data_IF_858139360837
#
_entry.id   IF_858139360837
#
_cell.length_a   1.000
_cell.length_b   1.000
_cell.length_c   1.000
_cell.angle_alpha   90.00
_cell.angle_beta   90.00
_cell.angle_gamma   90.00
#
_symmetry.space_group_name_H-M   'P 1'
#
loop_
_entity.id
_entity.type
_entity.pdbx_description
1 polymer ?
#
# COMPACT_ATOMS: atom_id res chain seq x y z
N UNK A 1 -25.23 62.90 -1.78
CA UNK A 1 -26.19 63.36 -0.92
C UNK A 1 -25.56 64.99 -0.37
N UNK A 2 -23.84 65.40 -0.80
CA UNK A 2 -23.49 66.32 -0.29
C UNK A 2 -23.70 67.44 -0.91
N UNK A 3 -23.91 67.33 -2.29
CA UNK A 3 -24.30 68.09 -3.25
C UNK A 3 -26.05 68.76 -3.26
N UNK A 4 -27.24 68.16 -2.90
CA UNK A 4 -28.31 68.38 -2.36
C UNK A 4 -28.89 68.02 -1.67
N UNK A 5 -28.77 67.99 -0.02
CA UNK A 5 -29.01 67.07 1.07
C UNK A 5 -30.64 67.70 1.71
N UNK A 6 -31.00 68.23 1.06
CA UNK A 6 -32.79 68.38 1.36
C UNK A 6 -33.73 68.56 0.51
N UNK A 7 -33.26 67.73 -1.07
CA UNK A 7 -33.91 67.07 -2.22
C UNK A 7 -34.95 65.89 -1.41
N UNK A 8 -35.74 65.89 -1.34
CA UNK A 8 -36.97 65.04 -1.26
C UNK A 8 -37.13 63.84 -1.92
N UNK A 9 -37.09 64.65 -3.53
CA UNK A 9 -37.40 63.84 -4.52
C UNK A 9 -36.11 62.44 -4.47
N UNK A 10 -34.62 63.19 -4.44
CA UNK A 10 -33.21 62.38 -4.18
C UNK A 10 -33.29 61.64 -3.51
N UNK A 11 -33.54 62.13 -2.32
CA UNK A 11 -33.39 60.86 -0.67
C UNK A 11 -34.20 60.06 -1.22
N UNK A 12 -35.89 60.14 -1.30
CA UNK A 12 -36.75 58.76 -1.91
C UNK A 12 -35.70 58.36 -2.53
N UNK A 13 -35.67 58.42 -3.52
CA UNK A 13 -34.97 57.61 -4.65
C UNK A 13 -34.21 56.75 -4.16
N UNK A 14 -33.06 57.41 -3.54
CA UNK A 14 -31.89 56.69 -2.61
C UNK A 14 -32.37 55.53 -2.62
N UNK A 15 -33.11 56.05 -1.07
CA UNK A 15 -33.62 54.74 -0.08
C UNK A 15 -34.43 53.89 -1.31
N UNK A 16 -35.25 53.62 -2.07
CA UNK A 16 -35.51 53.01 -2.65
C UNK A 16 -34.40 52.05 -3.11
N UNK A 17 -33.43 53.07 -4.49
CA UNK A 17 -32.39 52.39 -5.19
C UNK A 17 -31.70 51.32 -3.89
N UNK A 18 -31.06 51.82 -2.71
CA UNK A 18 -30.80 51.29 -1.82
C UNK A 18 -31.02 49.76 -1.07
N UNK A 19 -32.98 50.06 -1.24
CA UNK A 19 -33.80 48.58 -1.13
C UNK A 19 -33.42 47.24 -1.60
N UNK A 20 -33.78 48.37 -3.10
CA UNK A 20 -33.63 47.20 -4.21
C UNK A 20 -32.29 46.64 -4.54
N UNK A 21 -31.31 46.96 -3.84
CA UNK A 21 -29.72 46.56 -3.81
C UNK A 21 -29.87 45.69 -2.48
N UNK A 22 -29.88 45.85 -1.93
CA UNK A 22 -29.94 44.96 -0.65
C UNK A 22 -31.13 44.20 -0.49
N UNK A 23 -32.02 44.21 -1.44
CA UNK A 23 -32.96 42.87 -1.82
C UNK A 23 -32.10 42.07 -2.42
N UNK A 24 -31.43 42.56 -3.83
CA UNK A 24 -30.48 42.14 -4.54
C UNK A 24 -29.76 41.17 -4.26
N UNK A 25 -28.77 42.23 -3.30
CA UNK A 25 -28.12 41.03 -2.83
C UNK A 25 -28.42 39.70 -1.75
N UNK A 26 -29.60 40.07 -1.30
CA UNK A 26 -30.22 38.83 -0.48
C UNK A 26 -30.70 37.55 -1.02
N UNK A 27 -31.53 37.96 -2.49
CA UNK A 27 -31.19 36.86 -3.24
C UNK A 27 -30.22 36.15 -3.86
N UNK A 28 -29.30 36.97 -4.17
CA UNK A 28 -27.86 36.43 -4.99
C UNK A 28 -27.34 35.80 -3.64
N UNK A 29 -27.00 35.88 -2.68
CA UNK A 29 -26.85 35.12 -1.28
C UNK A 29 -27.49 33.70 -1.45
N UNK A 30 -28.86 34.28 -1.28
CA UNK A 30 -29.67 32.89 -0.90
C UNK A 30 -29.53 31.99 -2.50
N UNK A 31 -29.25 32.08 -3.45
CA UNK A 31 -28.87 31.80 -4.58
C UNK A 31 -27.98 30.71 -4.77
N UNK A 32 -26.78 31.26 -4.24
CA UNK A 32 -25.50 31.00 -3.76
C UNK A 32 -25.46 29.26 -3.19
N UNK A 33 -26.02 29.97 -1.63
CA UNK A 33 -25.77 28.89 -0.64
C UNK A 33 -26.35 27.84 -1.21
N UNK A 34 -28.10 27.49 -2.14
CA UNK A 34 -29.02 27.07 -2.48
C UNK A 34 -28.19 26.35 -3.17
N UNK A 35 -27.83 26.68 -4.56
CA UNK A 35 -26.61 26.21 -5.44
C UNK A 35 -25.52 25.55 -4.94
N UNK A 36 -24.92 25.57 -3.76
CA UNK A 36 -23.81 25.15 -3.11
C UNK A 36 -24.53 24.08 -2.41
N UNK A 37 -25.62 23.82 -1.60
CA UNK A 37 -26.26 23.01 -1.31
C UNK A 37 -26.75 21.98 -2.04
N UNK A 38 -27.16 21.91 -3.15
CA UNK A 38 -27.80 21.05 -4.04
C UNK A 38 -26.55 20.60 -4.68
N UNK A 39 -24.92 21.25 -4.69
CA UNK A 39 -23.98 21.05 -5.49
C UNK A 39 -23.51 19.73 -4.51
N UNK A 40 -23.80 19.67 -3.21
CA UNK A 40 -23.02 19.19 -1.52
C UNK A 40 -23.63 18.05 -1.89
N UNK A 41 -24.98 18.02 -1.88
CA UNK A 41 -25.99 16.97 -1.92
C UNK A 41 -25.80 15.87 -3.44
N UNK A 42 -25.55 16.57 -4.03
CA UNK A 42 -24.98 15.33 -5.83
C UNK A 42 -23.50 14.95 -5.31
N UNK A 43 -22.74 15.91 -4.95
CA UNK A 43 -21.17 15.26 -4.98
C UNK A 43 -21.01 14.31 -3.36
N UNK A 44 -21.94 14.06 -2.88
CA UNK A 44 -21.53 13.37 -1.27
C UNK A 44 -21.91 11.76 -1.93
N UNK A 45 -22.53 11.25 -3.02
CA UNK A 45 -22.73 10.11 -3.06
C UNK A 45 -21.70 9.66 -4.39
N UNK A 46 -21.71 11.15 -5.02
CA UNK A 46 -20.89 10.59 -6.64
C UNK A 46 -19.50 10.74 -6.10
N UNK A 47 -19.09 11.97 -5.79
CA UNK A 47 -17.69 12.28 -5.41
C UNK A 47 -17.12 12.54 -4.04
N UNK A 48 -17.03 12.10 -2.73
CA UNK A 48 -16.36 11.97 -1.65
C UNK A 48 -15.89 13.00 -1.00
N UNK A 49 -14.19 13.08 -2.32
CA UNK A 49 -13.59 13.23 -2.25
C UNK A 49 -13.60 15.13 -2.29
N UNK A 50 -14.02 15.44 -3.61
CA UNK A 50 -14.70 17.11 -3.65
C UNK A 50 -15.37 17.68 -2.91
N UNK A 51 -16.79 17.17 -2.40
CA UNK A 51 -17.39 17.06 -1.00
C UNK A 51 -16.73 17.82 0.13
N UNK A 52 -15.69 16.60 0.59
CA UNK A 52 -15.07 17.06 1.44
C UNK A 52 -13.95 18.65 1.22
N UNK A 53 -13.24 18.57 -0.11
CA UNK A 53 -12.73 19.75 -0.56
C UNK A 53 -13.67 20.95 -0.69
N UNK A 54 -14.68 20.69 -0.71
CA UNK A 54 -15.93 21.87 -0.47
C UNK A 54 -15.80 22.16 0.74
N UNK A 55 -16.41 21.87 1.29
CA UNK A 55 -16.40 21.56 2.95
C UNK A 55 -15.51 22.61 3.81
N UNK A 56 -14.62 22.20 3.67
CA UNK A 56 -13.00 22.58 3.90
C UNK A 56 -13.04 24.03 3.32
N UNK A 57 -13.07 24.17 1.98
CA UNK A 57 -13.46 26.01 1.88
C UNK A 57 -14.45 26.77 2.71
N UNK A 58 -15.30 26.04 2.82
CA UNK A 58 -16.57 26.61 3.64
C UNK A 58 -16.31 26.99 5.28
N UNK A 59 -15.24 25.75 5.95
CA UNK A 59 -14.99 25.98 7.39
C UNK A 59 -14.16 27.82 7.60
N UNK A 60 -15.40 28.67 7.62
CA UNK A 60 -14.78 29.65 8.55
C UNK A 60 -14.13 29.46 9.71
N UNK A 61 -12.53 29.33 9.94
CA UNK A 61 -12.37 29.24 10.84
C UNK A 61 -12.72 30.63 12.52
N UNK A 62 -13.99 30.44 12.45
CA UNK A 62 -14.20 30.62 13.58
C UNK A 62 -14.87 29.06 14.76
N UNK A 63 -13.68 29.03 15.21
CA UNK A 63 -13.42 27.94 16.43
C UNK A 63 -14.57 28.12 17.53
N UNK A 64 -15.89 28.06 17.55
CA UNK A 64 -16.59 27.48 18.46
C UNK A 64 -16.30 26.67 19.15
N UNK A 65 -15.83 27.18 20.81
CA UNK A 65 -15.66 26.26 21.80
C UNK A 65 -16.09 25.95 21.73
N UNK A 66 -16.08 24.14 22.02
CA UNK A 66 -17.32 23.39 22.55
C UNK A 66 -17.63 24.22 24.14
N UNK A 67 -19.44 24.07 23.93
CA UNK A 67 -19.63 25.15 25.59
C UNK A 67 -19.08 23.38 26.71
N UNK A 68 -19.45 22.22 26.45
CA UNK A 68 -18.81 21.11 27.32
C UNK A 68 -17.73 20.91 27.38
N UNK A 69 -17.59 21.12 28.97
CA UNK A 69 -15.95 20.94 29.51
C UNK A 69 -15.63 19.56 28.85
N UNK A 70 -14.28 19.51 29.29
CA UNK A 70 -13.85 17.82 29.07
C UNK A 70 -13.64 16.87 30.55
N UNK A 71 -14.33 18.00 31.57
CA UNK A 71 -14.79 16.81 32.87
C UNK A 71 -16.36 17.10 32.60
N UNK A 72 -16.83 17.47 32.09
CA UNK A 72 -18.15 17.10 31.89
C UNK A 72 -18.34 15.57 31.04
N UNK A 73 -17.75 16.34 29.61
CA UNK A 73 -17.27 14.72 28.95
C UNK A 73 -17.34 13.45 29.67
N UNK A 74 -16.14 13.36 30.93
CA UNK A 74 -15.61 12.31 31.49
C UNK A 74 -16.85 12.06 32.33
N UNK A 75 -17.65 12.41 32.73
CA UNK A 75 -18.48 12.34 33.90
C UNK A 75 -19.57 11.61 33.17
N UNK A 76 -20.22 11.99 32.02
CA UNK A 76 -20.96 11.51 30.99
C UNK A 76 -20.81 10.38 30.75
N UNK A 77 -19.32 10.02 29.97
CA UNK A 77 -19.04 8.47 29.20
C UNK A 77 -19.19 7.63 30.92
N UNK A 78 -18.05 7.99 32.16
CA UNK A 78 -18.62 7.06 32.93
C UNK A 78 -19.89 6.83 33.35
N UNK A 79 -20.65 7.90 33.70
CA UNK A 79 -22.03 7.34 33.72
C UNK A 79 -22.63 6.46 32.92
N UNK A 80 -22.79 6.73 31.56
CA UNK A 80 -23.10 5.77 30.22
C UNK A 80 -22.76 4.21 30.26
N UNK A 81 -20.93 4.31 30.99
CA UNK A 81 -20.46 2.92 30.99
C UNK A 81 -20.26 2.54 32.69
N UNK A 82 -20.45 2.97 32.97
CA UNK A 82 -21.63 2.63 34.94
C UNK A 82 -22.44 1.41 34.96
N UNK A 83 -23.25 1.78 34.08
CA UNK A 83 -24.96 0.83 34.04
C UNK A 83 -24.20 -0.56 32.78
N UNK A 84 -23.30 -1.67 33.09
CA UNK A 84 -23.55 -2.52 33.13
C UNK A 84 -22.53 -3.54 33.95
N UNK A 85 -22.89 -3.60 35.04
CA UNK A 85 -22.39 -4.78 36.10
C UNK A 85 -22.78 -6.47 35.82
N UNK A 86 -22.24 -6.66 34.62
CA UNK A 86 -22.14 -7.86 34.23
C UNK A 86 -21.39 -8.39 33.82
N UNK A 87 -19.67 -7.52 33.73
CA UNK A 87 -18.74 -8.66 33.45
C UNK A 87 -18.25 -8.63 35.15
N UNK A 88 -18.23 -10.57 35.02
CA UNK A 88 -17.47 -10.72 36.13
C UNK A 88 -16.06 -10.81 36.12
N UNK A 89 -15.87 -9.75 37.39
CA UNK A 89 -14.20 -9.57 37.18
C UNK A 89 -13.22 -10.87 37.18
N UNK A 90 -13.56 -11.74 36.95
CA UNK A 90 -12.79 -13.25 37.21
C UNK A 90 -12.68 -13.64 35.62
N UNK A 91 -13.34 -12.91 34.82
CA UNK A 91 -13.05 -13.65 33.14
C UNK A 91 -11.45 -13.08 33.06
N UNK A 92 -10.97 -14.30 33.08
CA UNK A 92 -9.87 -14.55 32.53
C UNK A 92 -9.83 -15.77 31.39
N UNK A 93 -9.93 -14.87 30.16
CA UNK A 93 -9.49 -15.95 28.97
C UNK A 93 -8.53 -17.17 28.91
N UNK A 94 -9.16 -18.33 29.14
CA UNK A 94 -8.22 -19.45 29.28
C UNK A 94 -7.60 -19.92 28.01
N UNK A 95 -6.46 -20.33 27.65
CA UNK A 95 -5.95 -20.62 26.69
C UNK A 95 -7.24 -22.21 26.09
N UNK A 96 -8.65 -22.94 27.00
CA UNK A 96 -9.63 -23.56 26.62
C UNK A 96 -10.41 -22.63 25.82
N UNK A 97 -10.20 -21.53 26.17
CA UNK A 97 -11.72 -20.34 25.67
C UNK A 97 -11.04 -19.90 24.01
N UNK A 98 -9.97 -20.39 23.42
CA UNK A 98 -9.62 -20.28 22.48
C UNK A 98 -9.13 -21.54 21.65
N UNK A 99 -9.94 -22.74 22.08
CA UNK A 99 -9.64 -24.03 21.49
C UNK A 99 -10.82 -24.46 20.48
N UNK A 100 -11.62 -23.60 20.51
CA UNK A 100 -12.67 -23.72 19.74
C UNK A 100 -12.95 -22.84 17.92
N UNK A 101 -11.70 -23.74 17.74
CA UNK A 101 -11.90 -22.84 16.42
C UNK A 101 -13.11 -22.87 15.51
N UNK A 102 -13.53 -22.15 15.59
CA UNK A 102 -14.72 -21.37 14.80
C UNK A 102 -14.16 -21.03 13.58
N UNK A 103 -15.12 -21.38 12.30
CA UNK A 103 -14.77 -20.47 11.65
C UNK A 103 -13.90 -18.67 11.20
N UNK A 104 -14.26 -18.22 12.17
CA UNK A 104 -14.16 -17.06 12.57
C UNK A 104 -12.69 -16.68 13.05
N UNK A 105 -12.00 -17.90 13.78
CA UNK A 105 -10.97 -17.99 13.90
C UNK A 105 -9.50 -18.60 13.50
N UNK A 106 -9.89 -19.08 12.10
CA UNK A 106 -9.20 -19.87 11.03
C UNK A 106 -7.76 -18.73 11.14
N UNK A 107 -7.16 -19.05 10.57
CA UNK A 107 -5.52 -17.96 10.47
C UNK A 107 -5.72 -17.31 8.78
N UNK A 108 -5.94 -15.59 9.28
CA UNK A 108 -5.78 -15.09 7.47
C UNK A 108 -5.03 -15.28 6.79
N UNK A 109 -5.49 -16.28 5.64
CA UNK A 109 -4.74 -16.64 4.29
C UNK A 109 -4.26 -15.40 3.75
N UNK A 110 -2.73 -15.55 3.54
CA UNK A 110 -2.40 -14.41 2.15
C UNK A 110 -3.33 -13.47 1.28
N UNK A 111 -3.95 -14.10 0.69
CA UNK A 111 -5.12 -13.58 -0.02
C UNK A 111 -6.25 -12.63 0.45
N UNK A 112 -6.78 -12.59 1.49
CA UNK A 112 -7.20 -12.18 2.56
C UNK A 112 -6.25 -10.84 3.19
N UNK A 113 -5.44 -10.84 3.90
CA UNK A 113 -4.52 -9.57 3.78
C UNK A 113 -4.21 -8.81 2.81
N UNK A 114 -3.91 -9.63 1.55
CA UNK A 114 -3.74 -8.50 0.38
C UNK A 114 -5.22 -8.26 0.06
N UNK A 115 -6.25 -8.64 0.06
CA UNK A 115 -7.37 -7.66 -0.03
C UNK A 115 -7.48 -6.91 0.77
N UNK A 116 -6.70 -7.03 2.01
CA UNK A 116 -7.09 -6.03 3.38
C UNK A 116 -6.37 -4.79 3.15
N UNK A 117 -4.82 -4.73 2.84
CA UNK A 117 -3.88 -3.85 2.38
C UNK A 117 -4.59 -3.18 1.42
N UNK A 118 -4.80 -3.51 0.03
CA UNK A 118 -5.56 -3.20 -1.14
C UNK A 118 -6.76 -2.31 -1.08
N UNK A 119 -7.76 -2.49 0.03
CA UNK A 119 -8.91 -1.82 0.58
C UNK A 119 -8.65 -0.86 1.59
N UNK A 120 -7.65 -0.67 2.12
CA UNK A 120 -6.93 0.58 3.04
C UNK A 120 -7.05 2.01 2.16
N UNK A 121 -7.71 2.84 2.98
CA UNK A 121 -7.70 4.20 2.08
C UNK A 121 -6.20 5.15 2.61
N UNK A 122 -5.83 5.82 1.46
CA UNK A 122 -5.14 6.48 1.68
C UNK A 122 -5.25 7.46 2.34
N UNK A 123 -4.15 8.61 2.77
CA UNK A 123 -3.71 9.81 3.68
C UNK A 123 -5.06 9.25 5.04
N UNK A 124 -4.72 7.83 5.86
CA UNK A 124 -5.71 8.04 7.18
C UNK A 124 -4.41 8.11 7.94
N UNK A 125 -5.18 8.48 9.15
CA UNK A 125 -4.19 8.87 10.01
C UNK A 125 -3.65 7.13 10.51
N UNK A 126 -2.14 7.07 10.83
CA UNK A 126 -1.79 5.93 11.10
C UNK A 126 -2.05 5.61 12.30
N UNK A 127 -2.09 4.07 12.68
CA UNK A 127 -1.96 3.20 13.58
C UNK A 127 -1.58 4.03 14.72
N UNK A 128 -1.66 3.04 15.67
CA UNK A 128 -1.11 3.61 16.80
C UNK A 128 0.77 3.00 16.68
N UNK A 129 0.86 1.99 15.90
CA UNK A 129 2.38 2.03 15.21
C UNK A 129 2.98 3.01 14.37
N UNK A 130 2.11 3.53 14.13
CA UNK A 130 2.31 5.03 13.46
C UNK A 130 2.70 4.79 11.74
N UNK A 131 2.87 3.46 11.21
CA UNK A 131 2.64 3.16 9.99
C UNK A 131 1.46 4.00 9.44
N UNK A 132 1.99 4.91 8.29
CA UNK A 132 0.73 5.20 7.01
C UNK A 132 0.51 3.81 6.25
N UNK A 133 -0.80 4.55 5.50
CA UNK A 133 -1.40 3.13 4.83
C UNK A 133 -0.96 2.98 3.50
N UNK A 134 -0.20 4.26 3.18
CA UNK A 134 1.10 4.26 1.87
C UNK A 134 1.75 3.81 2.09
N UNK A 135 2.30 3.77 3.21
CA UNK A 135 3.69 2.31 3.43
C UNK A 135 3.22 1.09 3.53
N UNK A 136 1.89 0.96 4.17
CA UNK A 136 1.70 -0.69 4.06
C UNK A 136 1.38 -1.42 2.57
N UNK A 137 0.94 -0.08 1.59
CA UNK A 137 0.91 -0.44 0.18
C UNK A 137 1.64 -0.38 -0.75
N UNK A 138 2.88 0.32 -0.10
CA UNK A 138 4.30 0.61 -0.70
C UNK A 138 5.38 -0.56 -0.65
N UNK A 139 5.10 -0.30 1.06
CA UNK A 139 6.38 -1.82 1.50
C UNK A 139 5.93 -3.15 1.01
N UNK A 140 4.87 -3.43 0.15
CA UNK A 140 4.83 -4.55 -1.01
C UNK A 140 6.02 -5.49 -1.15
N UNK A 141 7.26 -4.40 -1.59
CA UNK A 141 8.16 -5.17 -2.06
C UNK A 141 8.83 -6.20 -1.40
N UNK A 142 9.08 -5.94 0.06
CA UNK A 142 9.21 -6.77 0.77
C UNK A 142 8.80 -8.21 1.42
N UNK A 143 7.18 -7.29 1.53
CA UNK A 143 5.65 -8.46 1.89
C UNK A 143 5.59 -9.29 0.51
N UNK A 144 5.38 -8.91 -0.86
CA UNK A 144 5.30 -9.39 -1.53
C UNK A 144 6.40 -10.58 -1.94
N UNK A 145 7.74 -10.49 -1.62
CA UNK A 145 8.91 -11.05 -2.26
C UNK A 145 8.30 -12.23 -0.81
N UNK A 146 8.41 -12.03 0.66
CA UNK A 146 7.90 -12.79 1.27
C UNK A 146 6.53 -13.47 0.96
N UNK A 147 5.78 -13.15 1.18
CA UNK A 147 4.36 -13.73 0.41
C UNK A 147 4.39 -14.96 -0.60
N UNK A 148 5.36 -14.72 -1.98
CA UNK A 148 5.94 -15.67 -2.84
C UNK A 148 6.52 -16.34 -2.48
N UNK A 149 7.15 -16.41 -1.67
CA UNK A 149 8.55 -17.55 -0.56
C UNK A 149 7.40 -18.38 0.05
N UNK A 150 5.67 -18.70 -0.08
CA UNK A 150 4.72 -19.18 0.77
C UNK A 150 5.05 -18.88 2.66
N UNK A 151 5.29 -17.59 2.67
CA UNK A 151 5.13 -16.86 3.98
C UNK A 151 6.03 -17.53 4.69
N UNK A 152 6.58 -18.60 5.14
CA UNK A 152 7.47 -19.23 5.59
C UNK A 152 8.75 -19.26 5.55
N UNK A 153 9.54 -19.32 6.33
CA UNK A 153 11.16 -19.53 5.68
C UNK A 153 11.10 -20.73 5.77
N UNK A 154 11.73 -21.96 4.83
CA UNK A 154 12.16 -22.96 4.83
C UNK A 154 14.01 -23.11 5.64
N UNK A 155 12.84 -23.59 6.80
CA UNK A 155 15.06 -23.43 7.75
C UNK A 155 15.44 -24.40 7.73
N UNK A 156 15.29 -25.34 6.66
CA UNK A 156 16.53 -26.25 6.29
C UNK A 156 16.05 -26.27 4.42
N UNK A 157 17.58 -27.13 4.17
CA UNK A 157 17.55 -26.99 2.54
C UNK A 157 16.25 -27.89 2.06
N UNK A 158 16.30 -27.25 1.18
CA UNK A 158 15.29 -28.02 0.04
C UNK A 158 15.65 -28.14 -1.38
N UNK A 159 15.06 -28.75 -2.41
CA UNK A 159 15.30 -29.00 -3.82
C UNK A 159 14.01 -27.50 -4.02
N UNK A 160 14.54 -26.20 -4.89
CA UNK A 160 13.68 -25.48 -5.78
C UNK A 160 12.94 -26.39 -6.65
N UNK A 161 13.35 -27.20 -7.19
CA UNK A 161 12.79 -27.89 -8.74
C UNK A 161 13.03 -29.09 -8.73
N UNK A 162 12.15 -29.99 -7.52
CA UNK A 162 12.36 -31.04 -7.42
C UNK A 162 11.48 -32.08 -8.39
N UNK A 163 10.71 -31.19 -9.19
CA UNK A 163 10.21 -31.97 -10.57
C UNK A 163 11.18 -32.09 -11.74
N UNK A 164 11.89 -31.09 -11.68
CA UNK A 164 13.23 -31.37 -12.90
C UNK A 164 14.39 -32.12 -12.66
N UNK A 165 14.42 -33.28 -12.87
CA UNK A 165 15.59 -34.26 -12.35
C UNK A 165 17.17 -33.88 -12.92
N UNK A 166 17.01 -32.75 -14.35
CA UNK A 166 17.78 -32.07 -14.65
C UNK A 166 18.80 -31.26 -14.01
N UNK A 167 18.10 -30.73 -12.85
CA UNK A 167 18.34 -29.37 -12.09
C UNK A 167 18.13 -29.39 -10.53
N UNK A 168 19.16 -29.41 -9.84
CA UNK A 168 19.35 -29.72 -9.16
C UNK A 168 19.44 -27.99 -7.90
N UNK A 169 18.35 -27.69 -7.45
CA UNK A 169 18.32 -26.07 -6.78
C UNK A 169 18.14 -26.06 -5.58
N UNK A 170 19.72 -26.41 -4.74
CA UNK A 170 19.32 -26.37 -3.42
C UNK A 170 19.12 -24.73 -2.69
N UNK A 171 17.93 -24.80 -1.83
CA UNK A 171 17.59 -23.61 -1.69
C UNK A 171 17.42 -24.09 -0.23
N UNK A 172 17.27 -22.70 0.94
CA UNK A 172 16.90 -22.37 1.90
C UNK A 172 16.52 -21.00 2.08
N UNK A 173 16.28 -20.62 3.14
CA UNK A 173 15.47 -19.66 4.07
C UNK A 173 14.11 -18.80 3.15
N UNK A 174 14.50 -17.51 2.54
CA UNK A 174 13.18 -17.46 1.65
C UNK A 174 13.66 -17.16 0.26
N UNK A 175 14.21 -18.47 -0.25
CA UNK A 175 14.66 -18.60 -1.58
C UNK A 175 16.41 -18.07 -2.09
N UNK A 176 17.14 -18.22 -1.08
CA UNK A 176 18.49 -18.22 -0.96
C UNK A 176 19.01 -19.43 -1.84
N UNK A 177 19.71 -19.04 -2.77
CA UNK A 177 20.06 -20.48 -3.97
C UNK A 177 21.29 -21.03 -3.32
N UNK A 178 21.77 -22.24 -2.96
CA UNK A 178 22.76 -22.60 -2.05
C UNK A 178 24.18 -23.27 -3.08
N UNK A 179 23.74 -23.17 -4.60
CA UNK A 179 24.38 -24.05 -6.00
C UNK A 179 24.66 -22.79 -6.26
N UNK A 180 24.62 -21.39 -6.12
CA UNK A 180 25.02 -20.19 -6.75
C UNK A 180 26.87 -19.66 -6.16
N UNK A 181 27.47 -19.55 -6.99
CA UNK A 181 29.40 -19.74 -6.95
C UNK A 181 29.49 -19.03 -6.02
N UNK A 182 28.79 -17.56 -5.57
CA UNK A 182 29.18 -16.82 -3.91
C UNK A 182 28.41 -17.21 -3.05
N UNK A 183 27.51 -18.72 -3.07
CA UNK A 183 26.91 -19.13 -1.82
C UNK A 183 27.52 -19.04 -0.79
N UNK A 184 28.58 -19.85 -0.64
CA UNK A 184 29.74 -20.32 0.62
C UNK A 184 30.18 -19.04 0.94
N UNK A 185 30.66 -18.37 0.46
CA UNK A 185 31.43 -16.71 0.92
C UNK A 185 30.29 -16.00 1.44
N UNK A 186 29.75 -15.75 0.72
CA UNK A 186 28.17 -15.05 1.32
C UNK A 186 27.55 -15.46 2.84
N UNK A 187 27.45 -16.35 2.54
CA UNK A 187 26.84 -17.26 3.79
C UNK A 187 27.47 -17.17 4.52
N UNK A 188 28.98 -17.63 5.16
CA UNK A 188 29.94 -17.60 5.67
C UNK A 188 30.06 -16.00 6.81
N UNK A 189 29.65 -15.15 5.62
CA UNK A 189 29.80 -13.57 5.99
C UNK A 189 28.72 -13.86 6.78
N UNK A 190 27.39 -13.95 6.73
CA UNK A 190 26.43 -13.22 7.23
C UNK A 190 25.65 -13.94 8.23
N UNK A 191 26.09 -15.48 8.61
CA UNK A 191 25.78 -16.51 9.47
C UNK A 191 26.95 -17.22 9.50
N UNK A 192 27.99 -16.67 10.10
CA UNK A 192 29.27 -17.12 10.59
C UNK A 192 28.89 -18.39 11.62
N UNK A 193 28.25 -18.55 12.33
CA UNK A 193 27.48 -19.31 13.57
C UNK A 193 27.29 -20.38 12.73
N UNK A 194 26.69 -20.33 11.36
CA UNK A 194 26.24 -22.24 11.04
C UNK A 194 27.23 -22.70 10.00
N UNK A 195 27.42 -23.83 9.89
CA UNK A 195 28.51 -24.13 8.95
C UNK A 195 27.58 -24.27 7.41
N UNK A 196 28.22 -23.97 6.33
CA UNK A 196 27.48 -23.68 5.21
C UNK A 196 27.32 -25.58 4.50
N UNK A 197 28.19 -26.13 4.63
CA UNK A 197 28.11 -27.94 3.96
C UNK A 197 27.17 -28.77 4.56
N UNK A 198 26.84 -28.35 6.13
CA UNK A 198 25.98 -29.09 6.93
C UNK A 198 24.64 -28.43 6.54
N UNK A 199 24.40 -27.39 6.25
CA UNK A 199 23.03 -26.79 6.13
C UNK A 199 22.97 -27.22 4.43
N UNK A 200 23.50 -26.85 3.63
CA UNK A 200 23.08 -27.69 1.99
C UNK A 200 23.26 -28.70 1.78
N UNK A 201 23.84 -29.83 2.81
CA UNK A 201 23.30 -31.27 3.37
C UNK A 201 22.23 -31.94 3.81
N UNK A 202 21.59 -30.33 4.41
CA UNK A 202 20.53 -30.50 5.27
C UNK A 202 20.48 -31.53 6.45
N UNK A 203 22.08 -31.04 7.25
CA UNK A 203 22.48 -31.72 8.40
C UNK A 203 21.98 -30.73 9.32
N UNK A 204 22.16 -29.99 8.91
CA UNK A 204 21.75 -28.24 9.93
C UNK A 204 20.53 -27.50 9.68
N UNK A 205 19.96 -27.22 10.42
CA UNK A 205 18.73 -25.86 9.73
C UNK A 205 19.40 -24.62 10.09
N UNK A 206 18.52 -23.52 9.70
CA UNK A 206 19.08 -22.06 10.34
C UNK A 206 17.59 -21.36 10.92
N UNK A 207 17.78 -20.61 11.68
CA UNK A 207 17.17 -19.79 12.34
C UNK A 207 15.86 -18.62 11.52
N UNK A 208 14.86 -18.30 11.93
CA UNK A 208 14.19 -17.56 11.29
C UNK A 208 14.72 -16.13 10.99
N UNK A 209 15.73 -15.74 12.21
CA UNK A 209 16.41 -14.84 11.66
C UNK A 209 17.70 -14.63 10.73
N UNK A 210 18.12 -15.60 11.28
CA UNK A 210 19.64 -15.94 10.11
C UNK A 210 18.83 -16.41 8.52
N UNK A 211 17.77 -16.72 7.84
CA UNK A 211 16.85 -17.17 7.16
C UNK A 211 16.14 -15.61 6.58
N UNK A 212 16.01 -14.27 7.48
CA UNK A 212 15.87 -13.16 7.21
C UNK A 212 16.83 -12.27 6.78
N UNK A 213 18.20 -12.69 7.48
CA UNK A 213 19.73 -11.89 7.31
C UNK A 213 19.90 -12.00 5.38
N UNK A 214 19.85 -13.72 5.66
CA UNK A 214 20.05 -13.53 4.18
C UNK A 214 19.09 -13.07 3.38
N UNK A 215 18.22 -13.49 3.31
CA UNK A 215 17.03 -12.50 2.32
C UNK A 215 17.20 -10.88 2.26
N UNK A 216 17.55 -9.97 3.14
CA UNK A 216 17.99 -8.72 3.45
C UNK A 216 18.92 -8.53 2.54
N UNK A 217 19.87 -9.39 2.54
CA UNK A 217 21.24 -9.45 1.81
C UNK A 217 21.08 -9.58 0.43
N UNK A 218 19.95 -10.60 0.03
CA UNK A 218 19.34 -11.22 -1.57
C UNK A 218 19.24 -9.36 -1.67
N UNK A 219 18.00 -9.33 -1.02
CA UNK A 219 16.94 -7.84 -1.96
C UNK A 219 18.31 -7.02 -2.00
N UNK A 220 19.00 -6.45 -1.39
CA UNK A 220 19.92 -5.24 -1.43
C UNK A 220 20.50 -5.42 -2.69
N UNK A 221 21.11 -6.68 -2.60
CA UNK A 221 22.03 -7.21 -4.39
C UNK A 221 20.66 -6.65 -5.44
N UNK A 222 19.84 -7.47 -5.19
CA UNK A 222 18.65 -7.27 -6.23
C UNK A 222 18.66 -5.67 -6.67
N UNK A 223 18.20 -5.07 -5.39
CA UNK A 223 17.84 -3.33 -5.43
C UNK A 223 18.79 -2.80 -6.68
N UNK A 224 20.31 -3.15 -6.25
CA UNK A 224 21.44 -2.75 -7.03
C UNK A 224 21.38 -3.11 -8.13
N UNK A 225 21.34 -3.95 -8.37
CA UNK A 225 21.56 -5.20 -9.69
C UNK A 225 20.01 -4.45 -10.64
N UNK A 226 19.23 -3.89 -9.96
CA UNK A 226 18.30 -3.49 -10.91
C UNK A 226 18.59 -1.68 -11.20
N UNK A 227 19.32 -1.05 -10.47
CA UNK A 227 20.06 0.60 -10.51
C UNK A 227 21.29 -0.19 -11.29
N UNK A 228 21.74 -0.87 -11.57
CA UNK A 228 22.82 -1.12 -12.36
C UNK A 228 22.62 -1.90 -14.06
N UNK A 229 21.14 -2.11 -13.83
CA UNK A 229 20.51 -2.59 -15.28
C UNK A 229 19.79 -1.10 -16.21
N UNK A 230 19.19 -0.24 -15.05
CA UNK A 230 18.17 0.79 -15.33
C UNK A 230 19.09 2.41 -15.63
N UNK A 231 20.18 1.97 -14.73
CA UNK A 231 21.04 3.39 -14.38
C UNK A 231 19.95 4.03 -13.14
N UNK A 232 20.51 4.49 -12.15
CA UNK A 232 19.74 4.94 -10.61
C UNK A 232 19.29 6.34 -11.00
N UNK A 233 19.87 7.08 -11.61
CA UNK A 233 18.42 8.22 -12.47
C UNK A 233 16.80 7.54 -12.86
N UNK A 234 17.20 6.31 -13.46
CA UNK A 234 15.92 5.60 -14.10
C UNK A 234 15.21 5.72 -12.99
N UNK A 235 16.19 4.34 -12.52
CA UNK A 235 14.91 3.72 -10.97
C UNK A 235 14.57 4.23 -9.75
N UNK A 236 15.31 5.47 -9.69
CA UNK A 236 15.43 6.24 -8.32
C UNK A 236 13.52 7.23 -8.94
N UNK A 237 13.77 7.46 -10.19
CA UNK A 237 12.26 8.28 -10.31
C UNK A 237 11.38 7.27 -10.58
N UNK A 238 11.42 5.75 -10.67
CA UNK A 238 10.14 4.86 -11.05
C UNK A 238 9.07 5.28 -9.37
N UNK A 239 7.95 4.58 -9.96
CA UNK A 239 6.65 4.42 -8.74
C UNK A 239 7.33 3.53 -8.00
N UNK A 240 6.85 3.23 -6.35
CA UNK A 240 7.03 2.31 -6.11
C UNK A 240 7.26 0.77 -6.74
N UNK A 241 5.46 1.01 -7.03
CA UNK A 241 4.79 -0.53 -7.64
C UNK A 241 5.48 -0.93 -8.33
N UNK A 242 6.31 0.25 -9.21
CA UNK A 242 7.24 -0.34 -10.69
C UNK A 242 8.52 -0.68 -9.83
N UNK A 243 9.26 0.10 -8.83
CA UNK A 243 10.20 -0.29 -8.39
C UNK A 243 9.81 -2.17 -8.07
N UNK A 244 8.88 -2.47 -7.36
CA UNK A 244 8.76 -3.97 -6.53
C UNK A 244 8.85 -4.90 -8.31
N UNK A 245 8.06 -4.81 -8.88
CA UNK A 245 8.29 -5.34 -10.44
C UNK A 245 9.37 -4.95 -11.38
N UNK A 246 10.19 -4.94 -10.64
CA UNK A 246 11.76 -4.45 -11.50
C UNK A 246 12.76 -5.29 -10.31
N UNK A 247 12.47 -5.21 -9.24
CA UNK A 247 13.02 -6.34 -8.30
C UNK A 247 13.02 -7.54 -8.45
N UNK A 248 11.61 -7.57 -8.83
CA UNK A 248 11.12 -9.38 -9.10
C UNK A 248 11.08 -9.52 -10.14
N UNK A 249 11.41 -9.08 -11.11
CA UNK A 249 12.06 -9.09 -12.34
C UNK A 249 13.49 -9.69 -12.29
N UNK A 250 13.85 -8.73 -11.60
CA UNK A 250 15.83 -8.61 -11.59
C UNK A 250 16.17 -10.22 -11.24
N UNK A 251 15.26 -10.32 -9.35
CA UNK A 251 15.64 -11.71 -8.64
C UNK A 251 14.81 -12.49 -9.37
N UNK A 252 14.21 -12.95 -10.13
CA UNK A 252 13.71 -14.15 -10.97
C UNK A 252 14.59 -14.25 -12.89
N UNK A 253 15.42 -13.65 -12.60
CA UNK A 253 16.40 -13.44 -13.95
C UNK A 253 15.37 -13.24 -15.34
N UNK A 254 14.25 -12.88 -14.95
CA UNK A 254 12.88 -12.60 -15.97
C UNK A 254 13.53 -10.94 -16.85
N UNK A 255 14.53 -10.37 -16.14
CA UNK A 255 14.47 -8.76 -16.79
C UNK A 255 15.76 -8.83 -17.80
N UNK A 256 15.33 -9.19 -19.01
CA UNK A 256 16.32 -9.11 -20.36
C UNK A 256 16.79 -7.64 -20.14
N UNK A 257 17.95 -7.73 -20.71
CA UNK A 257 18.73 -6.55 -21.22
C UNK A 257 17.86 -5.28 -22.35
N UNK A 258 16.89 -6.53 -23.84
CA UNK A 258 15.89 -5.57 -24.26
C UNK A 258 15.06 -4.70 -23.53
N UNK A 259 14.29 -5.66 -22.60
CA UNK A 259 13.42 -4.91 -21.60
C UNK A 259 13.78 -4.24 -20.61
N UNK A 260 15.32 -3.87 -20.56
CA UNK A 260 15.72 -2.74 -19.16
C UNK A 260 15.79 -1.98 -20.27
N UNK A 261 16.25 -1.64 -21.62
CA UNK A 261 16.35 -0.44 -22.71
C UNK A 261 15.48 0.05 -22.51
N UNK A 262 14.32 -0.74 -22.91
CA UNK A 262 12.90 0.26 -23.33
C UNK A 262 12.49 0.88 -22.21
N UNK A 263 12.95 0.11 -20.87
CA UNK A 263 12.53 1.04 -19.61
C UNK A 263 13.13 2.37 -19.64
N UNK A 264 13.90 1.95 -19.92
CA UNK A 264 15.45 2.87 -19.93
C UNK A 264 14.96 4.29 -20.89
N UNK A 265 14.32 4.00 -21.97
CA UNK A 265 14.44 4.73 -23.12
C UNK A 265 12.82 5.23 -22.71
N UNK A 266 12.42 5.19 -21.68
CA UNK A 266 10.75 5.75 -21.35
C UNK A 266 9.44 4.98 -22.56
N UNK A 267 10.15 4.20 -23.21
CA UNK A 267 8.98 3.31 -23.99
C UNK A 267 7.99 2.15 -23.61
N UNK A 268 7.36 2.42 -22.57
CA UNK A 268 6.64 1.64 -21.59
C UNK A 268 5.50 0.91 -22.29
N UNK A 269 5.18 1.53 -23.54
CA UNK A 269 3.92 0.31 -24.44
C UNK A 269 4.74 -0.75 -24.58
N UNK A 270 5.74 -0.49 -24.99
CA UNK A 270 6.80 -1.72 -25.11
C UNK A 270 7.44 -2.73 -24.30
N UNK A 271 7.49 -1.97 -22.85
CA UNK A 271 8.02 -3.04 -21.86
C UNK A 271 7.29 -4.31 -21.31
N UNK A 272 5.90 -4.08 -21.36
CA UNK A 272 4.78 -5.62 -20.99
C UNK A 272 5.46 -6.01 -22.25
N UNK A 273 4.92 -6.19 -23.72
CA UNK A 273 5.18 -7.18 -24.73
C UNK A 273 6.27 -8.06 -24.87
N UNK A 274 7.71 -7.35 -24.85
CA UNK A 274 8.58 -7.47 -24.58
C UNK A 274 9.58 -8.22 -23.36
N UNK A 275 8.65 -8.07 -22.20
CA UNK A 275 8.89 -8.73 -21.09
C UNK A 275 8.24 -10.24 -21.08
N UNK A 276 6.90 -10.18 -21.65
CA UNK A 276 6.41 -11.43 -21.85
C UNK A 276 6.82 -12.41 -23.34
N UNK A 277 7.64 -11.58 -23.55
CA UNK A 277 8.66 -12.38 -24.79
C UNK A 277 9.55 -13.21 -24.04
N UNK A 278 9.66 -13.28 -22.83
CA UNK A 278 10.78 -14.24 -22.09
C UNK A 278 10.28 -15.74 -22.78
N UNK A 279 11.73 -16.62 -22.56
CA UNK A 279 11.38 -17.76 -22.82
C UNK A 279 10.67 -18.64 -21.85
N UNK A 280 11.23 -18.33 -20.41
CA UNK A 280 9.64 -18.79 -19.18
C UNK A 280 8.89 -18.80 -19.23
N UNK A 281 8.48 -17.29 -19.66
CA UNK A 281 7.31 -17.26 -19.99
C UNK A 281 6.28 -18.25 -20.68
N UNK A 282 7.11 -17.97 -21.89
CA UNK A 282 6.65 -18.94 -23.15
C UNK A 282 6.01 -20.45 -22.85
N UNK A 283 7.56 -20.87 -22.08
CA UNK A 283 7.44 -22.66 -21.83
C UNK A 283 6.44 -22.37 -20.76
N UNK A 284 6.32 -21.78 -19.82
CA UNK A 284 5.38 -22.07 -18.48
C UNK A 284 3.83 -22.19 -19.58
N UNK A 285 3.73 -21.03 -19.96
CA UNK A 285 2.08 -21.29 -20.80
C UNK A 285 2.23 -22.46 -21.61
N UNK A 286 3.09 -22.55 -22.31
CA UNK A 286 2.98 -24.49 -22.97
C UNK A 286 2.81 -25.60 -21.61
N UNK A 287 3.61 -25.60 -20.92
CA UNK A 287 3.87 -26.29 -19.81
C UNK A 287 2.02 -26.51 -18.98
N UNK A 288 1.58 -24.71 -18.72
CA UNK A 288 0.01 -25.17 -17.90
C UNK A 288 1.30 -24.84 -16.79
N UNK A 289 2.03 -23.92 -16.27
CA UNK A 289 2.73 -23.61 -14.92
C UNK A 289 1.93 -22.32 -14.86
N UNK A 290 0.74 -22.33 -14.12
CA UNK A 290 0.33 -21.07 -13.20
C UNK A 290 1.55 -19.83 -12.66
N UNK A 291 2.34 -20.36 -12.26
CA UNK A 291 2.76 -19.85 -10.95
C UNK A 291 3.71 -18.17 -11.65
N UNK A 292 4.72 -18.93 -12.52
CA UNK A 292 5.12 -17.82 -13.30
C UNK A 292 4.44 -16.62 -14.13
N UNK A 293 3.55 -17.60 -14.82
CA UNK A 293 2.33 -16.44 -15.69
C UNK A 293 1.82 -15.80 -14.69
N UNK A 294 1.76 -15.89 -13.70
CA UNK A 294 1.05 -14.84 -13.18
C UNK A 294 2.04 -13.81 -12.34
N UNK A 295 2.64 -14.51 -11.86
CA UNK A 295 3.89 -13.77 -11.33
C UNK A 295 4.16 -12.26 -12.55
N UNK A 296 4.50 -12.71 -13.78
CA UNK A 296 5.01 -12.18 -14.61
C UNK A 296 4.09 -10.84 -15.07
N UNK A 297 2.44 -11.73 -15.41
CA UNK A 297 1.57 -10.72 -15.87
C UNK A 297 1.71 -9.59 -14.65
N UNK A 298 1.61 -9.74 -13.43
CA UNK A 298 1.78 -9.01 -12.83
C UNK A 298 2.73 -7.73 -12.29
N UNK A 299 3.96 -8.23 -12.81
CA UNK A 299 5.20 -7.41 -13.35
C UNK A 299 5.07 -6.14 -14.29
N UNK A 300 3.71 -7.17 -15.19
CA UNK A 300 3.56 -6.25 -16.50
C UNK A 300 2.47 -5.31 -16.33
N UNK A 301 1.16 -5.81 -15.59
CA UNK A 301 0.05 -4.81 -14.56
C UNK A 301 0.83 -3.59 -14.26
N UNK A 302 2.27 -3.74 -13.38
CA UNK A 302 2.77 -2.79 -13.23
C UNK A 302 3.74 -2.19 -13.88
N UNK A 303 4.05 -2.34 -14.73
CA UNK A 303 4.93 -1.51 -16.31
C UNK A 303 4.03 -0.89 -16.82
N UNK A 304 2.51 -1.40 -16.92
CA UNK A 304 1.56 -0.55 -17.50
C UNK A 304 0.91 0.63 -16.76
N UNK A 305 1.18 0.75 -15.81
CA UNK A 305 1.02 2.22 -15.12
C UNK A 305 1.98 3.40 -15.36
N UNK A 306 3.38 2.94 -16.29
CA UNK A 306 3.85 3.76 -16.73
C UNK A 306 3.24 4.89 -17.82
N UNK A 307 2.76 3.62 -18.89
CA UNK A 307 1.61 4.27 -19.74
C UNK A 307 1.61 5.77 -19.81
N UNK A 308 1.54 6.60 -20.20
CA UNK A 308 0.84 8.40 -20.00
C UNK A 308 0.13 8.34 -21.29
N UNK A 309 -1.06 8.86 -21.29
CA UNK A 309 -2.02 8.78 -22.05
C UNK A 309 -1.39 9.85 -23.36
#
# INVERSE_FOLDING_TARGET
>A
MQQYPNNAYIRSNFHRLRKEYNKSLKLARQKFVNDLVAKLDTLHENNPKLFWETIDKLKNNTVKTNPISISDWHKYMKDLYAADKHENPNFIPTAQDFSDTGPLDFPFTCGEVRKGIHKLKNNKQPGIDLIPNEFIKYDITDVIIRFETNGEPNLKAYDAQPKNPSVHDTTIGYGFNLNRSDAKVTFQKLVPEVDFDNVKTGKENITKEQALTLFNHDITEHVNRAKSRLGDSVYDSLPPNVKSAVISAVYRGDLGPKTANLMKAGKWRDVGVEYLNHQQYKKAQELGIIGVRTRMNWNVEQFNTMIKE
#
